data_IF_554773390863
#
_entry.id   IF_554773390863
#
_cell.length_a   1.000
_cell.length_b   1.000
_cell.length_c   1.000
_cell.angle_alpha   90.00
_cell.angle_beta   90.00
_cell.angle_gamma   90.00
#
_symmetry.space_group_name_H-M   'P 1'
#
loop_
_entity.id
_entity.type
_entity.pdbx_description
1 polymer ?
#
# COMPACT_ATOMS: atom_id res chain seq x y z
N UNK A 1 25.19 -10.39 46.53
CA UNK A 1 24.59 -10.98 44.90
C UNK A 1 25.76 -10.54 43.97
N UNK A 2 26.49 -11.50 43.20
CA UNK A 2 27.36 -11.55 42.03
C UNK A 2 26.90 -10.59 40.89
N UNK A 3 27.71 -9.36 40.50
CA UNK A 3 27.43 -8.53 39.62
C UNK A 3 27.72 -8.99 38.30
N UNK A 4 26.16 -9.48 37.51
CA UNK A 4 25.78 -10.05 36.16
C UNK A 4 26.61 -9.52 35.24
N UNK A 5 27.70 -10.00 34.68
CA UNK A 5 28.19 -9.73 33.55
C UNK A 5 27.39 -9.21 31.90
N UNK A 6 28.13 -8.66 31.07
CA UNK A 6 27.70 -8.81 29.82
C UNK A 6 26.88 -9.92 29.11
N UNK A 7 27.64 -10.81 29.27
CA UNK A 7 27.73 -12.12 29.13
C UNK A 7 25.82 -12.75 29.62
N UNK A 8 26.11 -12.84 30.52
CA UNK A 8 24.80 -12.84 31.45
C UNK A 8 23.41 -12.04 30.80
N UNK A 9 23.65 -11.07 30.60
CA UNK A 9 22.72 -10.05 29.79
C UNK A 9 22.32 -10.60 28.48
N UNK A 10 22.99 -11.09 27.32
CA UNK A 10 22.58 -11.30 26.26
C UNK A 10 22.73 -12.63 26.35
N UNK A 11 22.79 -13.63 27.04
CA UNK A 11 22.17 -14.79 27.44
C UNK A 11 20.38 -14.76 27.78
N UNK A 12 20.25 -13.68 28.87
CA UNK A 12 19.10 -13.78 29.46
C UNK A 12 18.17 -12.85 28.03
N UNK A 13 18.77 -12.20 27.16
CA UNK A 13 18.06 -11.75 26.33
C UNK A 13 18.01 -12.79 25.19
N UNK A 14 18.74 -13.47 24.85
CA UNK A 14 17.91 -14.70 23.87
C UNK A 14 17.32 -16.10 24.12
N UNK A 15 17.26 -16.00 25.61
CA UNK A 15 16.10 -17.02 26.75
C UNK A 15 14.64 -16.05 26.66
N UNK A 16 14.34 -14.93 26.24
CA UNK A 16 13.15 -13.85 26.64
C UNK A 16 12.82 -14.36 24.88
N UNK A 17 13.93 -13.96 24.04
CA UNK A 17 13.82 -14.32 22.51
C UNK A 17 13.12 -15.86 22.24
N UNK A 18 13.39 -16.49 22.69
CA UNK A 18 13.10 -18.36 22.62
C UNK A 18 11.85 -18.31 23.25
N UNK A 19 11.58 -17.37 24.73
CA UNK A 19 9.97 -17.97 25.13
C UNK A 19 9.07 -16.70 24.63
N UNK A 20 9.56 -16.05 23.78
CA UNK A 20 8.35 -14.83 22.94
C UNK A 20 8.15 -16.11 21.67
N UNK A 21 9.07 -16.48 21.18
CA UNK A 21 9.39 -17.50 19.82
C UNK A 21 8.45 -18.45 19.88
N UNK A 22 8.85 -19.43 21.28
CA UNK A 22 7.89 -20.16 21.55
C UNK A 22 6.51 -19.85 21.68
N UNK A 23 6.29 -18.80 22.67
CA UNK A 23 4.93 -18.71 23.16
C UNK A 23 4.06 -17.87 22.49
N UNK A 24 4.08 -17.02 21.17
CA UNK A 24 3.69 -15.41 21.07
C UNK A 24 3.99 -15.71 18.97
N UNK A 25 4.97 -15.69 19.07
CA UNK A 25 5.70 -16.09 17.57
C UNK A 25 4.31 -16.98 16.73
N UNK A 26 4.08 -16.36 15.48
CA UNK A 26 2.78 -17.21 15.10
C UNK A 26 1.81 -17.74 15.19
N UNK A 27 1.31 -17.46 16.62
CA UNK A 27 0.44 -18.00 17.34
C UNK A 27 -0.95 -17.06 16.89
N UNK A 28 -1.95 -17.22 16.99
CA UNK A 28 -3.63 -16.28 17.10
C UNK A 28 -3.75 -15.79 17.97
N UNK A 29 -3.63 -14.37 18.35
CA UNK A 29 -3.60 -13.80 19.42
C UNK A 29 -4.61 -13.92 20.38
N UNK A 30 -5.88 -14.25 19.74
CA UNK A 30 -7.30 -14.96 20.37
C UNK A 30 -6.92 -15.86 21.58
N UNK A 31 -5.87 -16.81 21.15
CA UNK A 31 -5.29 -18.04 21.74
C UNK A 31 -4.10 -17.59 22.79
N UNK A 32 -3.48 -16.69 22.71
CA UNK A 32 -2.61 -16.56 23.91
C UNK A 32 -2.83 -15.48 24.75
N UNK A 33 -1.92 -15.48 25.90
CA UNK A 33 -2.51 -15.11 27.27
C UNK A 33 -1.31 -13.52 27.39
N UNK A 34 -1.84 -12.96 27.76
CA UNK A 34 -1.05 -11.61 27.90
C UNK A 34 -0.53 -11.61 28.89
N UNK A 35 -0.67 -12.01 30.03
CA UNK A 35 0.26 -12.41 31.46
C UNK A 35 1.57 -12.91 31.45
N UNK A 36 1.73 -13.61 30.00
CA UNK A 36 3.16 -14.07 29.69
C UNK A 36 4.19 -12.74 28.85
N UNK A 37 3.25 -12.08 28.48
CA UNK A 37 3.79 -11.18 27.75
C UNK A 37 4.02 -9.59 29.13
N UNK A 38 3.59 -9.53 29.79
CA UNK A 38 3.74 -8.77 31.51
C UNK A 38 4.92 -9.67 31.73
N UNK A 39 5.14 -10.59 32.35
CA UNK A 39 6.21 -11.02 32.62
C UNK A 39 7.72 -11.22 31.75
N UNK A 40 7.44 -11.17 30.59
CA UNK A 40 8.52 -10.47 29.09
C UNK A 40 9.22 -9.42 29.82
N UNK A 41 8.13 -8.47 29.83
CA UNK A 41 8.12 -6.82 29.30
C UNK A 41 8.78 -6.39 31.24
N UNK A 42 8.58 -6.79 31.52
CA UNK A 42 9.16 -7.14 33.40
C UNK A 42 10.53 -7.57 33.50
N UNK A 43 11.13 -8.78 32.78
CA UNK A 43 12.31 -9.05 32.56
C UNK A 43 12.84 -8.13 31.73
N UNK A 44 12.75 -7.48 30.54
CA UNK A 44 13.30 -6.95 29.68
C UNK A 44 13.69 -5.18 30.52
N UNK A 45 12.92 -4.84 31.67
CA UNK A 45 12.79 -3.92 32.13
C UNK A 45 14.06 -4.01 33.58
N UNK A 46 13.92 -5.32 33.71
CA UNK A 46 15.08 -5.90 34.62
C UNK A 46 16.45 -5.86 34.43
N UNK A 47 16.87 -6.45 32.67
CA UNK A 47 17.79 -6.47 32.41
C UNK A 47 18.42 -5.15 32.05
N UNK A 48 17.40 -4.32 31.50
CA UNK A 48 17.86 -3.18 31.63
C UNK A 48 18.53 -2.25 32.36
N UNK A 49 17.79 -2.46 33.99
CA UNK A 49 18.32 -2.04 35.13
C UNK A 49 20.03 -2.56 35.56
N UNK A 50 19.94 -3.75 35.01
CA UNK A 50 21.33 -4.72 35.33
C UNK A 50 22.32 -3.85 34.02
N UNK A 51 21.95 -3.46 33.19
CA UNK A 51 22.78 -3.59 32.14
C UNK A 51 23.21 -1.54 32.57
N UNK A 52 22.23 -0.89 33.02
CA UNK A 52 22.62 0.65 33.40
C UNK A 52 23.32 0.05 34.79
N UNK A 53 23.33 -0.58 35.54
CA UNK A 53 24.18 -0.77 36.80
C UNK A 53 25.56 -1.05 36.94
N UNK A 54 25.89 -1.96 35.67
CA UNK A 54 27.47 -2.50 34.98
C UNK A 54 27.73 -1.07 34.39
N UNK A 55 27.22 0.20 34.18
CA UNK A 55 27.85 1.28 33.50
C UNK A 55 28.86 1.18 32.49
N UNK A 56 28.77 2.64 32.12
CA UNK A 56 29.71 2.64 30.94
C UNK A 56 31.50 2.31 30.95
N UNK A 57 32.06 1.91 31.86
CA UNK A 57 33.29 1.84 32.29
C UNK A 57 33.69 0.37 32.20
N UNK A 58 32.65 -0.65 31.95
CA UNK A 58 32.98 -2.37 32.58
C UNK A 58 31.73 -2.86 31.21
N UNK A 59 30.72 -1.97 30.43
CA UNK A 59 30.02 -2.75 29.16
C UNK A 59 30.60 -2.23 28.50
N UNK A 60 32.01 -1.71 27.75
CA UNK A 60 32.17 -1.57 26.51
C UNK A 60 31.77 -0.91 25.98
N UNK A 61 31.76 -1.44 24.16
CA UNK A 61 31.70 -0.22 22.67
C UNK A 61 30.40 -1.05 22.62
N UNK A 62 30.00 -2.23 23.07
CA UNK A 62 28.77 -3.36 22.69
C UNK A 62 27.77 -2.92 23.79
N UNK A 63 27.67 -1.82 24.85
CA UNK A 63 26.65 -1.66 25.71
C UNK A 63 25.72 -1.18 25.03
N UNK A 64 25.64 0.00 24.27
CA UNK A 64 24.93 0.49 23.66
C UNK A 64 24.20 -0.06 22.50
N UNK A 65 24.77 -1.22 21.52
CA UNK A 65 23.74 -2.10 21.16
C UNK A 65 23.32 -2.71 21.85
N UNK A 66 23.77 -3.32 23.03
CA UNK A 66 22.95 -4.32 23.91
C UNK A 66 21.69 -3.70 24.36
N UNK A 67 21.79 -2.41 24.67
CA UNK A 67 20.83 -1.10 25.17
C UNK A 67 19.79 -1.07 24.27
N UNK A 68 20.15 -0.81 22.69
CA UNK A 68 19.14 -0.81 21.40
C UNK A 68 18.64 -1.82 21.35
N UNK A 69 19.03 -2.79 21.64
CA UNK A 69 18.17 -4.06 21.22
C UNK A 69 17.11 -4.82 22.83
N UNK A 70 17.37 -4.24 23.84
CA UNK A 70 16.25 -4.55 24.87
C UNK A 70 15.18 -3.58 25.28
N UNK A 71 15.50 -1.92 24.66
CA UNK A 71 14.90 -1.20 24.24
C UNK A 71 13.75 -1.59 22.87
N UNK A 72 14.35 -2.29 21.80
CA UNK A 72 13.54 -2.92 20.44
C UNK A 72 12.63 -4.08 21.21
N UNK A 73 13.25 -5.00 22.10
CA UNK A 73 12.44 -5.94 22.38
C UNK A 73 11.21 -5.82 23.58
N UNK A 74 11.39 -4.49 24.03
CA UNK A 74 10.63 -3.85 25.15
C UNK A 74 9.46 -3.14 24.39
N UNK A 75 9.49 -2.87 23.14
CA UNK A 75 8.96 -1.65 22.49
C UNK A 75 8.23 -2.97 21.63
N UNK A 76 8.62 -4.01 20.92
CA UNK A 76 7.70 -5.47 20.90
C UNK A 76 6.86 -6.00 21.08
N UNK A 77 7.15 -6.14 22.72
CA UNK A 77 6.37 -6.85 23.52
C UNK A 77 5.77 -6.00 24.11
N UNK A 78 5.33 -5.01 24.22
CA UNK A 78 4.61 -3.79 24.89
C UNK A 78 3.28 -3.34 23.84
N UNK A 79 4.63 -3.80 21.98
CA UNK A 79 3.32 -3.58 21.34
C UNK A 79 2.07 -5.06 21.22
N UNK A 80 2.81 -6.13 21.88
CA UNK A 80 2.63 -7.35 21.07
C UNK A 80 0.96 -7.59 22.45
N UNK A 81 1.18 -7.07 23.57
CA UNK A 81 0.75 -7.24 24.69
C UNK A 81 -0.92 -6.45 24.22
N UNK A 82 -0.67 -5.05 24.00
CA UNK A 82 -1.98 -4.09 23.87
C UNK A 82 -2.80 -4.91 22.47
N UNK A 83 -1.83 -5.61 21.58
CA UNK A 83 -2.84 -6.65 20.29
C UNK A 83 -3.07 -7.79 21.04
N UNK A 84 -2.93 -8.73 21.69
CA UNK A 84 -3.52 -9.36 22.43
C UNK A 84 -4.91 -8.88 23.29
N UNK A 85 -4.14 -7.80 24.34
CA UNK A 85 -5.42 -7.41 25.01
C UNK A 85 -6.59 -7.10 23.95
N UNK A 86 -6.31 -6.52 22.86
CA UNK A 86 -7.42 -6.31 21.91
C UNK A 86 -8.12 -7.14 20.94
N UNK A 87 -7.36 -8.16 20.91
CA UNK A 87 -7.70 -9.44 20.05
C UNK A 87 -8.52 -10.62 21.21
N UNK A 88 -8.01 -9.96 22.52
CA UNK A 88 -9.29 -10.75 23.46
C UNK A 88 -10.43 -10.21 23.73
N UNK A 89 -10.76 -9.03 23.88
CA UNK A 89 -11.67 -8.19 23.68
C UNK A 89 -12.75 -8.13 22.58
N UNK A 90 -11.74 -8.24 21.69
CA UNK A 90 -12.75 -8.46 19.62
C UNK A 90 -13.04 -9.55 19.54
N UNK A 91 -12.45 -10.94 20.03
CA UNK A 91 -12.53 -12.20 19.64
C UNK A 91 -12.41 -12.69 18.41
N UNK A 92 -13.21 -13.02 17.88
CA UNK A 92 -12.79 -13.89 15.95
C UNK A 92 -13.58 -12.34 15.22
N UNK A 93 -13.54 -11.16 15.66
CA UNK A 93 -13.89 -9.76 15.03
C UNK A 93 -12.97 -9.41 14.71
N UNK A 94 -11.72 -9.98 15.63
CA UNK A 94 -10.20 -9.06 15.27
C UNK A 94 -9.79 -9.51 14.36
N UNK A 95 -9.51 -10.74 13.79
CA UNK A 95 -9.00 -11.16 12.55
C UNK A 95 -9.37 -10.54 10.81
N UNK A 96 -10.89 -10.54 10.87
CA UNK A 96 -11.51 -9.61 9.82
C UNK A 96 -11.49 -7.96 9.84
N UNK A 97 -10.86 -7.58 11.46
CA UNK A 97 -10.94 -5.92 12.07
C UNK A 97 -9.43 -5.46 11.08
N UNK A 98 -8.57 -6.77 11.68
CA UNK A 98 -7.38 -6.41 11.06
C UNK A 98 -6.93 -6.58 9.76
N UNK A 99 -7.23 -7.66 8.80
CA UNK A 99 -7.28 -7.78 7.46
C UNK A 99 -8.06 -6.03 6.71
N UNK A 100 -8.88 -5.90 7.29
CA UNK A 100 -9.05 -4.01 6.42
C UNK A 100 -8.30 -3.31 7.55
N UNK A 101 -7.59 -2.92 8.29
CA UNK A 101 -6.55 -2.23 9.00
C UNK A 101 -5.57 -2.38 7.73
N UNK A 102 -4.98 -3.39 7.46
CA UNK A 102 -3.93 -4.19 6.39
C UNK A 102 -4.71 -3.67 4.88
N UNK A 103 -5.89 -3.52 4.32
CA UNK A 103 -6.43 -2.85 3.23
C UNK A 103 -6.27 -1.87 3.36
N UNK A 104 -6.17 -0.95 4.33
CA UNK A 104 -5.99 0.80 4.55
C UNK A 104 -4.60 0.62 3.89
N UNK A 105 -3.56 0.15 4.50
CA UNK A 105 -2.31 0.32 4.83
C UNK A 105 -1.98 0.23 2.71
N UNK A 106 -2.34 -0.50 2.53
CA UNK A 106 -2.14 -0.59 0.87
C UNK A 106 -2.62 0.66 0.00
N UNK A 107 -3.75 1.34 0.69
CA UNK A 107 -4.29 2.72 0.30
C UNK A 107 -3.48 3.78 0.32
N UNK A 108 -2.79 3.50 1.84
CA UNK A 108 -1.90 5.19 2.08
C UNK A 108 -0.53 4.93 1.40
N UNK A 109 -0.05 3.63 1.11
CA UNK A 109 1.16 3.15 0.64
C UNK A 109 1.18 3.81 -1.38
N UNK A 110 -0.57 3.07 -1.47
CA UNK A 110 -0.13 3.53 -3.06
C UNK A 110 -0.24 5.05 -3.24
N UNK A 111 -1.09 5.71 -1.94
CA UNK A 111 -1.34 7.29 -2.73
C UNK A 111 0.91 7.72 -2.44
N UNK A 112 1.19 7.76 -1.11
CA UNK A 112 2.74 7.62 -1.04
C UNK A 112 3.62 7.07 -2.55
N UNK A 113 2.98 6.10 -3.12
CA UNK A 113 3.51 5.97 -4.68
C UNK A 113 3.72 6.70 -5.52
N UNK A 114 2.51 7.01 -5.77
CA UNK A 114 2.18 7.93 -6.84
C UNK A 114 2.08 9.65 -6.46
N UNK A 115 2.30 10.11 -5.67
CA UNK A 115 1.85 11.61 -5.32
C UNK A 115 3.37 12.20 -4.39
N UNK A 116 3.96 11.06 -3.49
CA UNK A 116 4.75 11.94 -2.89
C UNK A 116 6.17 12.42 -3.74
N UNK A 117 6.58 13.70 -3.58
CA UNK A 117 7.32 14.05 -4.21
C UNK A 117 6.77 15.02 -5.36
N UNK A 118 5.99 14.85 -5.95
CA UNK A 118 5.06 16.00 -7.06
C UNK A 118 4.02 16.48 -6.93
N UNK A 119 4.26 17.65 -7.64
CA UNK A 119 3.48 18.71 -7.67
C UNK A 119 2.36 18.56 -7.70
N UNK A 120 1.16 19.85 -7.08
CA UNK A 120 -0.41 19.11 -7.26
C UNK A 120 -0.86 19.13 -8.56
N UNK A 121 -0.18 20.28 -9.52
CA UNK A 121 -0.38 20.50 -11.07
C UNK A 121 -0.36 19.24 -11.78
N UNK A 122 0.75 18.49 -11.46
CA UNK A 122 0.63 16.69 -12.01
C UNK A 122 0.21 15.76 -11.98
N UNK A 123 -0.61 15.54 -10.60
CA UNK A 123 -1.36 14.39 -9.99
C UNK A 123 -2.32 13.87 -10.39
N UNK A 124 -2.61 12.61 -10.66
CA UNK A 124 -3.48 12.36 -11.20
C UNK A 124 -4.73 12.42 -10.31
N UNK A 125 -5.68 13.35 -10.32
CA UNK A 125 -7.02 13.62 -10.05
C UNK A 125 -8.28 12.49 -9.63
N UNK A 126 -8.43 11.51 -10.80
CA UNK A 126 -9.14 10.29 -11.21
C UNK A 126 -8.63 9.11 -9.99
N UNK A 127 -7.47 8.98 -9.74
CA UNK A 127 -6.53 8.06 -8.72
C UNK A 127 -7.25 8.72 -7.36
N UNK A 128 -6.80 9.88 -7.12
CA UNK A 128 -7.33 10.00 -5.76
C UNK A 128 -8.18 9.86 -5.41
N UNK A 129 -9.60 10.15 -6.03
CA UNK A 129 -11.25 9.73 -5.80
C UNK A 129 -11.47 8.61 -5.35
N UNK A 130 -10.63 7.38 -6.38
CA UNK A 130 -11.11 6.16 -6.45
C UNK A 130 -9.84 5.83 -4.80
N UNK A 131 -8.81 5.98 -4.30
CA UNK A 131 -8.42 5.98 -3.28
C UNK A 131 -9.27 6.31 -1.82
N UNK A 132 -9.93 7.75 -2.05
CA UNK A 132 -10.89 8.15 -1.07
C UNK A 132 -12.29 7.21 -1.13
N UNK A 133 -12.34 7.36 -2.03
CA UNK A 133 -13.86 5.75 -1.88
C UNK A 133 -13.27 4.79 -1.40
N UNK A 134 -12.14 4.45 -2.03
CA UNK A 134 -11.57 2.81 -1.45
C UNK A 134 -11.13 2.91 0.38
N UNK A 135 -11.30 4.21 1.32
CA UNK A 135 -10.68 4.24 2.58
C UNK A 135 -12.21 4.65 2.99
N UNK A 136 -13.20 4.98 2.01
CA UNK A 136 -14.85 5.42 2.89
C UNK A 136 -15.14 3.23 2.63
N UNK A 137 -15.24 2.90 1.68
CA UNK A 137 -15.35 1.34 2.22
C UNK A 137 -15.14 0.52 3.11
N UNK A 138 -13.41 0.86 3.39
CA UNK A 138 -12.52 0.05 4.11
C UNK A 138 -13.24 0.46 5.98
N UNK A 139 -13.33 2.10 5.64
CA UNK A 139 -14.06 2.65 7.29
C UNK A 139 -15.35 1.78 7.10
N UNK A 140 -16.19 1.40 6.42
CA UNK A 140 -17.50 1.40 6.50
C UNK A 140 -17.56 -0.28 6.87
N UNK A 141 -16.37 -0.70 6.71
CA UNK A 141 -16.47 -2.48 6.54
C UNK A 141 -15.90 -2.50 8.04
N UNK A 142 -14.74 -1.50 8.70
CA UNK A 142 -13.67 -1.88 9.72
C UNK A 142 -15.32 -1.49 10.96
N UNK A 143 -16.33 -0.31 10.63
CA UNK A 143 -17.43 0.12 11.54
C UNK A 143 -18.48 -0.65 11.88
N UNK A 144 -18.63 -1.36 10.83
CA UNK A 144 -19.13 -2.97 10.44
C UNK A 144 -19.08 -3.92 11.34
N UNK A 145 -17.99 -4.26 11.50
CA UNK A 145 -16.90 -5.07 12.54
C UNK A 145 -17.02 -4.49 13.94
N UNK A 146 -16.67 -3.37 14.35
CA UNK A 146 -16.40 -2.61 15.12
C UNK A 146 -17.64 -3.82 16.20
N UNK A 147 -17.02 -3.81 17.42
CA UNK A 147 -18.32 -3.93 19.09
C UNK A 147 -18.43 -2.74 19.38
N UNK A 148 -19.94 -2.21 20.07
CA UNK A 148 -20.03 -0.49 20.60
C UNK A 148 -18.54 -0.28 21.54
N UNK A 149 -17.94 -0.51 22.20
CA UNK A 149 -17.27 0.31 22.61
C UNK A 149 -15.38 -0.79 21.53
N UNK A 150 -14.78 0.00 20.93
CA UNK A 150 -13.96 -0.60 20.22
C UNK A 150 -12.49 -0.62 20.99
N UNK A 151 -11.53 -1.55 20.74
CA UNK A 151 -10.45 -1.40 21.72
C UNK A 151 -9.57 -0.12 21.49
N UNK A 152 -9.04 0.57 21.91
CA UNK A 152 -7.92 1.54 21.82
C UNK A 152 -7.12 1.47 20.91
N UNK A 153 -6.62 1.01 20.19
CA UNK A 153 -5.33 0.61 18.93
C UNK A 153 -6.45 0.42 17.66
N UNK A 154 -8.18 -0.19 17.68
CA UNK A 154 -8.18 -0.03 16.55
C UNK A 154 -9.43 0.95 16.12
N UNK A 155 -9.82 2.00 18.04
CA UNK A 155 -9.95 3.28 17.26
C UNK A 155 -8.92 4.23 16.73
N UNK A 156 -7.68 3.84 17.14
CA UNK A 156 -6.50 4.71 16.49
C UNK A 156 -6.32 4.51 14.93
N UNK A 157 -6.68 3.05 14.10
CA UNK A 157 -6.73 2.55 13.01
C UNK A 157 -7.94 3.43 12.56
N UNK A 158 -9.27 3.39 12.91
CA UNK A 158 -10.26 3.98 12.07
C UNK A 158 -10.12 5.63 12.26
N UNK A 159 -9.44 6.03 13.02
CA UNK A 159 -9.10 7.74 13.47
C UNK A 159 -8.29 8.13 12.13
N UNK A 160 -7.00 7.17 11.92
CA UNK A 160 -6.31 7.10 10.74
C UNK A 160 -6.43 6.68 9.64
N UNK A 161 -7.74 6.27 9.29
CA UNK A 161 -8.28 6.33 7.54
C UNK A 161 -9.30 7.69 7.52
N UNK A 162 -9.98 7.67 8.86
CA UNK A 162 -10.47 8.93 8.59
C UNK A 162 -9.74 10.30 8.22
N UNK A 163 -8.48 10.43 8.88
CA UNK A 163 -7.77 11.49 8.76
C UNK A 163 -7.31 11.38 7.80
N UNK A 164 -6.74 10.12 6.94
CA UNK A 164 -6.49 10.17 5.69
C UNK A 164 -7.55 10.53 4.38
N UNK A 165 -8.85 9.97 4.44
CA UNK A 165 -10.05 10.44 3.57
C UNK A 165 -10.05 12.27 3.77
N UNK A 166 -10.18 12.42 4.76
CA UNK A 166 -10.15 14.13 5.04
C UNK A 166 -8.92 14.52 4.47
N UNK A 167 -8.01 14.46 4.52
CA UNK A 167 -6.67 15.07 3.92
C UNK A 167 -6.30 14.61 2.38
N UNK A 168 -7.03 13.05 1.66
CA UNK A 168 -6.97 13.19 0.30
C UNK A 168 -8.17 14.04 -0.73
N UNK A 169 -9.41 14.32 0.02
CA UNK A 169 -10.53 15.15 -0.37
C UNK A 169 -9.92 16.37 -0.35
N UNK A 170 -9.34 17.06 0.70
CA UNK A 170 -9.04 18.47 0.89
C UNK A 170 -7.83 18.68 -0.68
N UNK A 171 -7.01 17.53 -0.55
CA UNK A 171 -5.99 17.34 -2.11
C UNK A 171 -6.99 17.55 -3.76
N UNK A 172 -8.28 16.48 -3.35
CA UNK A 172 -9.21 16.50 -4.29
C UNK A 172 -9.58 18.00 -4.92
N UNK A 173 -9.44 18.78 -4.06
CA UNK A 173 -10.04 19.85 -4.32
C UNK A 173 -9.11 21.68 -4.86
N UNK A 174 -8.04 21.07 -4.13
CA UNK A 174 -6.56 22.06 -4.41
C UNK A 174 -6.20 21.52 -5.53
N UNK A 175 -5.98 20.36 -6.23
CA UNK A 175 -5.64 19.81 -7.47
C UNK A 175 -5.95 20.04 -8.89
N UNK A 176 -7.29 20.40 -8.63
CA UNK A 176 -8.43 21.22 -10.08
C UNK A 176 -7.60 22.56 -10.06
N UNK A 177 -7.58 23.47 -8.87
CA UNK A 177 -6.83 24.66 -8.92
C UNK A 177 -5.66 24.99 -9.38
N UNK A 178 -4.71 24.08 -8.66
CA UNK A 178 -3.20 23.95 -8.81
C UNK A 178 -3.10 23.72 -10.69
N UNK A 179 -3.85 23.04 -11.15
CA UNK A 179 -4.16 22.40 -12.44
C UNK A 179 -4.55 23.72 -13.63
N UNK A 180 -5.65 24.66 -13.19
CA UNK A 180 -5.73 25.83 -13.50
C UNK A 180 -5.43 26.95 -13.48
N UNK A 181 -3.93 26.66 -12.65
CA UNK A 181 -3.46 28.03 -12.31
C UNK A 181 -2.14 28.58 -13.34
N UNK A 182 -1.40 29.49 -13.74
CA UNK A 182 -0.79 29.94 -14.84
C UNK A 182 -1.14 30.33 -16.08
N UNK A 183 -0.40 30.01 -17.07
CA UNK A 183 -1.08 31.18 -18.04
C UNK A 183 -1.64 29.53 -19.04
N UNK A 184 -2.79 30.65 -20.17
CA UNK A 184 -3.67 29.46 -20.52
C UNK A 184 -2.43 27.98 -21.58
N UNK A 185 -0.95 28.53 -21.90
CA UNK A 185 -0.15 27.69 -22.18
C UNK A 185 0.28 26.75 -21.68
N UNK A 186 0.55 27.41 -20.39
CA UNK A 186 1.14 26.31 -19.53
C UNK A 186 -0.06 25.33 -19.31
N UNK A 187 -1.04 26.08 -18.90
CA UNK A 187 -2.37 24.90 -18.76
C UNK A 187 -2.31 23.90 -19.60
N UNK A 188 -2.35 23.86 -21.07
CA UNK A 188 -2.25 23.38 -21.99
C UNK A 188 -1.26 22.40 -22.21
N UNK A 189 -0.07 22.37 -21.67
CA UNK A 189 1.06 21.91 -21.47
C UNK A 189 0.70 20.83 -20.79
N UNK A 190 0.14 21.47 -19.49
CA UNK A 190 0.07 20.32 -18.35
C UNK A 190 -0.93 18.98 -18.50
N UNK A 191 -2.53 19.53 -19.20
CA UNK A 191 -3.04 19.08 -19.75
C UNK A 191 -2.72 17.52 -20.64
N UNK A 192 -1.80 18.24 -21.75
CA UNK A 192 -0.97 17.27 -22.45
C UNK A 192 -0.13 16.08 -21.93
N UNK A 193 0.41 16.84 -21.07
CA UNK A 193 1.42 16.04 -20.16
C UNK A 193 0.15 14.57 -19.22
N UNK A 194 -0.57 15.36 -18.29
CA UNK A 194 -1.93 14.46 -17.86
C UNK A 194 -2.17 13.50 -18.56
N UNK A 195 -3.14 14.19 -19.34
CA UNK A 195 -3.22 12.89 -20.62
C UNK A 195 -2.09 11.82 -21.11
N UNK A 196 -1.12 12.37 -21.23
CA UNK A 196 0.01 11.05 -21.62
C UNK A 196 0.55 10.50 -20.65
N UNK A 197 0.26 10.39 -19.18
CA UNK A 197 0.28 9.80 -17.73
C UNK A 197 -1.00 8.80 -18.18
N UNK A 198 -2.21 9.52 -18.55
CA UNK A 198 -3.30 8.28 -18.53
C UNK A 198 -3.52 7.22 -19.77
N UNK A 199 -2.25 7.95 -20.67
CA UNK A 199 -2.43 6.81 -21.85
C UNK A 199 -1.44 5.75 -21.20
N UNK A 200 0.11 5.90 -20.41
CA UNK A 200 0.54 4.75 -20.05
C UNK A 200 -0.02 3.95 -19.15
N UNK A 201 -0.85 4.72 -17.99
CA UNK A 201 -1.77 3.16 -17.43
C UNK A 201 -2.85 2.83 -18.10
N UNK A 202 -3.28 3.17 -19.32
CA UNK A 202 -3.44 1.87 -20.78
C UNK A 202 -2.79 1.03 -21.11
N UNK A 203 -1.37 1.62 -21.35
CA UNK A 203 -0.58 0.42 -21.96
C UNK A 203 0.03 -0.29 -20.84
N UNK A 204 -0.04 0.04 -19.48
CA UNK A 204 0.50 -0.24 -18.28
C UNK A 204 -0.40 -1.62 -18.45
N UNK A 205 -1.89 -1.32 -18.03
CA UNK A 205 -2.47 -2.61 -17.29
C UNK A 205 -3.78 -2.83 -18.29
N UNK A 206 -3.95 -2.79 -19.47
CA UNK A 206 -4.61 -3.25 -20.74
C UNK A 206 -3.84 -3.63 -22.00
N UNK A 207 -3.14 -2.95 -22.40
CA UNK A 207 -2.11 -3.62 -23.53
C UNK A 207 -1.45 -4.98 -23.53
N UNK A 208 -1.50 -5.72 -24.45
CA UNK A 208 -1.43 -7.28 -24.48
C UNK A 208 -1.85 -8.22 -22.73
N UNK A 209 -2.90 -7.56 -22.58
CA UNK A 209 -3.15 -8.23 -21.75
C UNK A 209 -5.09 -9.17 -21.43
N UNK A 210 -5.34 -10.24 -21.05
CA UNK A 210 -6.42 -10.92 -21.48
C UNK A 210 -7.66 -9.68 -21.15
N UNK A 211 -8.84 -10.23 -21.92
CA UNK A 211 -10.09 -9.10 -21.85
C UNK A 211 -10.37 -9.74 -20.23
N UNK A 212 -10.67 -10.51 -19.94
CA UNK A 212 -11.06 -11.51 -19.22
C UNK A 212 -10.18 -10.85 -17.47
N UNK A 213 -9.30 -11.06 -17.65
CA UNK A 213 -8.66 -10.33 -15.79
C UNK A 213 -8.45 -8.73 -16.00
N UNK A 214 -8.68 -8.12 -17.25
CA UNK A 214 -8.79 -6.20 -17.16
C UNK A 214 -9.86 -5.71 -16.16
N UNK A 215 -9.39 -4.95 -15.40
CA UNK A 215 -10.98 -4.11 -14.58
C UNK A 215 -11.61 -3.41 -15.58
N UNK A 216 -12.37 -3.87 -15.90
CA UNK A 216 -13.76 -2.45 -16.22
C UNK A 216 -13.41 -1.02 -15.90
N UNK A 217 -13.64 -0.78 -14.06
CA UNK A 217 -13.51 0.09 -13.49
C UNK A 217 -12.32 1.16 -13.69
N UNK A 218 -11.27 0.66 -13.72
CA UNK A 218 -9.68 1.10 -13.83
C UNK A 218 -9.64 2.19 -15.23
N UNK A 219 -10.30 1.34 -16.74
CA UNK A 219 -10.58 1.76 -17.97
C UNK A 219 -11.22 3.19 -17.65
N UNK A 220 -12.92 2.57 -17.11
CA UNK A 220 -13.76 3.75 -17.12
C UNK A 220 -13.08 5.52 -16.27
N UNK A 221 -12.07 5.08 -15.27
CA UNK A 221 -11.32 6.20 -14.39
C UNK A 221 -10.46 6.67 -15.65
N UNK A 222 -9.54 6.25 -16.48
CA UNK A 222 -8.68 6.72 -17.74
C UNK A 222 -9.54 7.58 -18.57
N UNK A 223 -10.66 6.53 -18.99
CA UNK A 223 -11.49 7.22 -19.43
C UNK A 223 -12.29 8.72 -18.73
N UNK A 224 -12.87 8.63 -17.92
CA UNK A 224 -13.64 10.01 -17.13
C UNK A 224 -12.33 11.36 -17.30
N UNK A 225 -10.87 10.56 -16.97
CA UNK A 225 -10.24 11.57 -16.92
C UNK A 225 -9.93 12.21 -18.49
N UNK A 226 -9.68 11.51 -19.16
CA UNK A 226 -9.25 11.71 -20.04
C UNK A 226 -10.21 12.81 -20.85
N UNK A 227 -11.42 12.40 -20.37
CA UNK A 227 -12.59 13.27 -21.21
C UNK A 227 -12.77 14.48 -20.39
N UNK A 228 -12.19 14.52 -19.33
CA UNK A 228 -12.15 15.91 -18.35
C UNK A 228 -10.98 16.53 -19.05
N UNK A 229 -9.57 16.20 -19.29
CA UNK A 229 -8.36 16.98 -19.60
C UNK A 229 -8.75 17.62 -20.98
N UNK A 230 -9.93 17.03 -21.69
CA UNK A 230 -10.02 17.37 -23.02
C UNK A 230 -10.80 18.50 -23.35
N UNK A 231 -12.30 18.08 -22.12
CA UNK A 231 -12.79 19.53 -21.93
C UNK A 231 -11.93 20.62 -21.45
N UNK A 232 -10.97 20.50 -20.35
CA UNK A 232 -10.18 21.68 -19.87
C UNK A 232 -9.35 22.19 -21.78
N UNK A 233 -8.76 21.40 -22.32
CA UNK A 233 -7.98 22.25 -23.57
C UNK A 233 -8.69 22.27 -24.73
N UNK A 234 -10.30 22.03 -24.55
CA UNK A 234 -11.44 22.79 -25.53
C UNK A 234 -12.22 23.77 -24.89
N UNK A 235 -11.55 24.34 -23.35
CA UNK A 235 -12.17 25.61 -23.20
C UNK A 235 -11.71 26.98 -23.25
N UNK A 236 -9.83 26.37 -22.90
CA UNK A 236 -8.69 27.32 -23.60
C UNK A 236 -8.74 27.61 -24.82
N UNK A 237 -8.91 26.50 -25.73
CA UNK A 237 -9.39 27.22 -27.13
C UNK A 237 -10.89 27.83 -27.05
N UNK A 238 -11.74 27.63 -26.77
CA UNK A 238 -12.93 28.42 -26.73
C UNK A 238 -12.91 30.05 -25.57
N UNK A 239 -11.19 30.15 -24.77
CA UNK A 239 -10.98 31.52 -24.74
C UNK A 239 -10.32 32.28 -24.89
N UNK A 240 -9.77 31.60 -26.78
CA UNK A 240 -9.21 32.53 -27.88
C UNK A 240 -7.49 31.35 -27.76
N UNK A 241 -7.07 30.55 -27.11
CA UNK A 241 -5.65 30.27 -27.02
C UNK A 241 -5.98 29.22 -28.30
N UNK A 242 -4.78 30.26 -29.19
CA UNK A 242 -4.68 30.17 -30.50
C UNK A 242 -2.68 29.07 -30.72
N UNK A 243 -3.36 27.64 -30.29
CA UNK A 243 -2.49 27.06 -30.22
C UNK A 243 -2.52 25.57 -30.97
N UNK A 244 -1.64 25.65 -32.06
CA UNK A 244 -1.44 24.03 -32.85
C UNK A 244 -1.33 23.02 -32.27
N UNK A 245 -0.35 22.99 -31.07
CA UNK A 245 -0.12 21.86 -30.36
C UNK A 245 -1.58 21.39 -29.25
N UNK A 246 -2.20 22.66 -28.82
CA UNK A 246 -3.37 22.22 -28.37
C UNK A 246 -4.33 21.64 -29.11
N UNK A 247 -4.45 22.06 -30.25
CA UNK A 247 -5.52 21.58 -31.30
C UNK A 247 -5.15 19.75 -31.60
N UNK A 248 -3.50 20.00 -31.61
CA UNK A 248 -3.24 18.43 -31.79
C UNK A 248 -3.68 17.39 -30.84
N UNK A 249 -3.37 17.90 -29.82
CA UNK A 249 -3.47 17.16 -28.40
C UNK A 249 -4.86 17.06 -28.36
N UNK A 250 -5.84 17.67 -28.35
CA UNK A 250 -7.40 17.10 -28.04
C UNK A 250 -7.56 16.09 -29.40
N UNK A 251 -7.12 16.55 -31.14
CA UNK A 251 -7.30 15.18 -31.87
C UNK A 251 -6.63 14.23 -31.11
N UNK A 252 -5.78 14.17 -30.40
CA UNK A 252 -4.97 12.82 -30.13
C UNK A 252 -5.96 12.27 -29.15
N UNK A 253 -6.35 12.98 -28.05
CA UNK A 253 -7.40 12.33 -27.41
C UNK A 253 -8.23 11.69 -27.02
N UNK A 254 -9.29 12.59 -28.09
CA UNK A 254 -10.61 12.11 -29.61
C UNK A 254 -10.37 10.68 -29.88
N UNK A 255 -9.36 10.76 -29.86
CA UNK A 255 -8.83 9.01 -30.51
C UNK A 255 -8.29 8.14 -29.97
N UNK A 256 -8.04 8.45 -28.59
CA UNK A 256 -7.78 7.44 -27.83
C UNK A 256 -8.82 7.30 -26.39
N UNK A 257 -9.85 8.48 -26.81
CA UNK A 257 -11.23 8.14 -25.85
C UNK A 257 -11.99 7.10 -26.96
N UNK A 258 -12.38 7.64 -28.18
CA UNK A 258 -13.15 6.47 -28.91
C UNK A 258 -12.51 4.91 -29.10
N UNK A 259 -11.20 5.06 -28.88
CA UNK A 259 -10.29 3.08 -28.80
C UNK A 259 -10.91 2.81 -27.70
N UNK A 260 -10.79 3.61 -26.12
CA UNK A 260 -10.90 2.69 -24.80
C UNK A 260 -11.98 3.12 -24.27
N UNK A 261 -12.92 3.20 -25.09
CA UNK A 261 -14.68 3.51 -25.23
C UNK A 261 -15.36 2.20 -25.91
N UNK A 262 -14.48 1.83 -26.95
CA UNK A 262 -14.93 0.42 -27.78
C UNK A 262 -14.28 -0.53 -27.07
N UNK A 263 -13.10 -0.47 -26.64
CA UNK A 263 -12.35 -1.54 -26.00
C UNK A 263 -13.13 -1.87 -24.38
N UNK A 264 -13.75 -0.87 -23.72
CA UNK A 264 -14.87 -0.94 -22.55
C UNK A 264 -15.61 -2.27 -22.67
N UNK A 265 -16.43 -1.39 -23.67
CA UNK A 265 -17.24 -2.53 -24.53
C UNK A 265 -17.26 -4.06 -24.29
N UNK A 266 -16.16 -4.08 -25.43
CA UNK A 266 -15.28 -5.15 -25.69
C UNK A 266 -15.07 -6.39 -24.39
N UNK A 267 -14.47 -5.54 -23.39
CA UNK A 267 -14.51 -6.07 -21.75
C UNK A 267 -15.25 -6.33 -21.24
N UNK A 268 -16.29 -5.40 -21.04
CA UNK A 268 -17.72 -6.11 -20.65
C UNK A 268 -18.43 -7.09 -21.32
N UNK A 269 -18.52 -6.86 -22.51
CA UNK A 269 -19.00 -8.29 -23.12
C UNK A 269 -19.00 -9.77 -22.88
N UNK A 270 -17.24 -9.26 -23.32
CA UNK A 270 -16.69 -10.84 -22.70
C UNK A 270 -16.51 -11.31 -21.45
N UNK A 271 -16.52 -10.66 -20.22
CA UNK A 271 -16.79 -11.12 -19.02
C UNK A 271 -17.97 -11.42 -18.60
N UNK A 272 -19.23 -10.65 -19.55
CA UNK A 272 -20.25 -11.07 -19.68
C UNK A 272 -20.77 -12.51 -19.63
N UNK A 273 -20.37 -13.13 -20.87
CA UNK A 273 -20.43 -14.40 -21.38
C UNK A 273 -19.22 -15.64 -20.65
N UNK A 274 -18.78 -15.41 -19.56
CA UNK A 274 -17.70 -15.85 -18.93
C UNK A 274 -18.49 -16.17 -17.42
N UNK A 275 -18.38 -17.33 -17.27
CA UNK A 275 -18.40 -17.31 -15.38
C UNK A 275 -17.52 -16.78 -15.11
N UNK A 276 -18.22 -16.24 -13.39
CA UNK A 276 -17.60 -16.18 -12.27
C UNK A 276 -16.00 -16.48 -11.96
N UNK A 277 -16.64 -17.76 -11.27
CA UNK A 277 -15.72 -19.06 -11.37
C UNK A 277 -14.47 -18.99 -12.05
N UNK A 278 -14.79 -18.69 -13.32
CA UNK A 278 -13.60 -19.11 -14.63
C UNK A 278 -12.86 -17.30 -14.53
N UNK A 279 -13.68 -16.39 -14.43
CA UNK A 279 -13.21 -15.00 -14.61
C UNK A 279 -11.99 -14.94 -12.82
N UNK A 280 -12.58 -15.23 -12.07
CA UNK A 280 -11.80 -15.59 -10.59
C UNK A 280 -10.58 -16.61 -10.94
N UNK A 281 -10.62 -17.90 -11.98
CA UNK A 281 -9.23 -18.48 -11.89
C UNK A 281 -8.13 -17.90 -12.90
N UNK A 282 -8.92 -16.90 -13.95
CA UNK A 282 -7.85 -16.45 -14.77
C UNK A 282 -7.04 -15.33 -14.29
N UNK A 283 -7.83 -14.59 -13.13
CA UNK A 283 -7.04 -13.64 -12.15
C UNK A 283 -6.07 -14.18 -11.16
N UNK A 284 -6.57 -15.85 -11.03
CA UNK A 284 -5.28 -16.16 -10.68
C UNK A 284 -3.92 -16.59 -11.16
N UNK A 285 -4.46 -16.93 -11.95
CA UNK A 285 -3.14 -16.88 -13.40
C UNK A 285 -2.40 -16.10 -13.56
N UNK A 286 -2.97 -14.60 -13.55
CA UNK A 286 -2.79 -13.68 -13.66
C UNK A 286 -1.40 -12.85 -12.98
N UNK A 287 -1.74 -13.44 -11.96
CA UNK A 287 -1.09 -13.06 -10.29
C UNK A 287 -0.48 -13.99 -10.31
N UNK A 288 -0.27 -15.55 -10.72
CA UNK A 288 0.98 -15.89 -10.98
C UNK A 288 1.69 -15.36 -11.65
N UNK A 289 1.42 -15.08 -13.06
CA UNK A 289 2.29 -14.47 -13.99
C UNK A 289 3.19 -12.88 -13.04
N UNK A 290 2.59 -12.35 -12.39
CA UNK A 290 3.48 -10.93 -11.71
C UNK A 290 3.97 -11.63 -10.87
N UNK A 291 4.03 -12.97 -10.10
CA UNK A 291 4.87 -13.29 -9.07
C UNK A 291 6.04 -14.25 -10.16
N UNK A 292 5.72 -14.75 -11.17
CA UNK A 292 7.26 -14.69 -12.02
C UNK A 292 7.78 -13.84 -12.32
N UNK A 293 7.41 -12.59 -12.67
CA UNK A 293 7.68 -11.19 -13.60
C UNK A 293 8.24 -10.65 -12.14
N UNK A 294 8.45 -10.62 -10.82
CA UNK A 294 8.70 -10.40 -9.52
C UNK A 294 9.87 -11.09 -9.38
N UNK A 295 10.29 -12.61 -9.33
CA UNK A 295 10.84 -13.39 -9.29
C UNK A 295 12.35 -13.56 -10.10
N UNK A 296 11.56 -13.04 -11.63
CA UNK A 296 12.60 -12.50 -12.51
C UNK A 296 13.59 -11.46 -12.21
N UNK A 297 12.46 -10.17 -12.05
CA UNK A 297 13.00 -9.27 -12.00
C UNK A 297 13.94 -8.67 -10.77
N UNK A 298 13.66 -9.11 -9.75
CA UNK A 298 13.61 -8.30 -8.12
C UNK A 298 14.19 -9.71 -7.36
N UNK A 299 13.70 -10.60 -7.22
CA UNK A 299 13.95 -11.59 -6.00
C UNK A 299 15.55 -11.70 -6.32
N UNK A 300 16.03 -11.49 -5.14
CA UNK A 300 17.90 -11.61 -4.97
C UNK A 300 18.69 -10.59 -5.66
N UNK A 301 18.34 -9.77 -6.18
CA UNK A 301 18.79 -8.96 -6.97
C UNK A 301 19.43 -7.04 -5.77
N UNK A 302 20.28 -7.22 -6.54
CA UNK A 302 20.62 -5.61 -5.74
C UNK A 302 19.40 -4.77 -5.80
N UNK A 303 19.48 -4.13 -4.77
CA UNK A 303 17.90 -2.75 -4.36
C UNK A 303 18.29 -1.53 -4.88
N UNK A 304 19.80 -1.20 -5.12
CA UNK A 304 20.47 -0.26 -5.99
C UNK A 304 20.61 -0.30 -7.53
N UNK A 305 20.32 -1.06 -7.77
CA UNK A 305 20.56 -1.49 -9.29
C UNK A 305 19.03 -1.92 -10.28
N UNK A 306 17.73 -2.26 -9.25
CA UNK A 306 16.60 -2.71 -9.98
C UNK A 306 15.54 -1.39 -10.03
N UNK A 307 14.77 -1.08 -10.94
CA UNK A 307 14.12 -0.15 -11.38
C UNK A 307 12.90 -0.48 -10.16
N UNK A 308 12.70 1.09 -9.22
CA UNK A 308 11.73 1.24 -8.83
C UNK A 308 10.29 1.34 -9.17
N UNK A 309 10.33 2.22 -10.19
CA UNK A 309 9.04 1.93 -11.37
C UNK A 309 8.43 0.80 -11.64
N UNK A 310 9.21 -0.16 -12.13
CA UNK A 310 8.92 -1.42 -12.60
C UNK A 310 8.13 -1.76 -11.58
N UNK A 311 8.50 -1.69 -10.43
CA UNK A 311 8.78 -2.35 -8.94
C UNK A 311 6.92 -2.19 -8.39
N UNK A 312 7.02 -0.37 -8.44
CA UNK A 312 5.62 0.18 -8.30
C UNK A 312 4.80 0.06 -9.24
N UNK A 313 4.54 -0.48 -10.59
CA UNK A 313 3.70 -0.99 -11.50
C UNK A 313 3.23 -2.57 -11.28
N UNK A 314 4.22 -3.39 -10.53
CA UNK A 314 3.71 -4.56 -10.44
C UNK A 314 2.98 -4.49 -9.23
N UNK A 315 3.23 -3.89 -7.89
CA UNK A 315 2.72 -3.67 -7.02
C UNK A 315 1.16 -3.13 -7.22
N UNK A 316 1.07 -2.41 -8.44
CA UNK A 316 -0.38 -1.80 -8.59
C UNK A 316 -0.98 -3.06 -9.77
N UNK A 317 -0.79 -3.57 -10.65
CA UNK A 317 -1.01 -4.57 -11.05
C UNK A 317 -1.82 -5.50 -10.33
N UNK A 318 -0.74 -6.05 -9.19
CA UNK A 318 -1.16 -6.96 -7.96
C UNK A 318 -2.75 -6.57 -7.74
N UNK A 319 -2.41 -4.93 -7.08
CA UNK A 319 -3.23 -4.64 -6.46
C UNK A 319 -5.13 -4.61 -7.53
N UNK A 320 -4.57 -4.35 -8.80
CA UNK A 320 -6.14 -4.22 -9.51
C UNK A 320 -6.57 -5.46 -10.05
N UNK A 321 -5.55 -6.34 -9.63
CA UNK A 321 -5.90 -8.23 -9.69
C UNK A 321 -6.86 -8.26 -8.62
N UNK A 322 -6.27 -8.05 -7.22
CA UNK A 322 -6.75 -8.32 -5.85
C UNK A 322 -8.24 -7.77 -5.90
N UNK A 323 -8.28 -6.39 -5.92
CA UNK A 323 -9.32 -5.59 -5.94
C UNK A 323 -10.93 -6.38 -6.62
N UNK A 324 -10.17 -7.16 -7.96
CA UNK A 324 -11.56 -7.71 -9.00
C UNK A 324 -11.72 -9.01 -8.31
N UNK A 325 -10.90 -9.74 -7.62
CA UNK A 325 -10.94 -11.02 -6.86
C UNK A 325 -11.99 -11.12 -5.52
N UNK A 326 -11.47 -9.60 -4.72
CA UNK A 326 -12.89 -9.50 -3.88
C UNK A 326 -13.54 -9.05 -3.66
N UNK A 327 -13.78 -8.40 -4.93
CA UNK A 327 -15.36 -7.94 -5.27
C UNK A 327 -16.17 -8.55 -6.12
N UNK A 328 -15.35 -10.06 -6.74
CA UNK A 328 -15.91 -11.31 -7.15
C UNK A 328 -16.49 -12.26 -5.93
N UNK A 329 -15.07 -12.02 -5.27
CA UNK A 329 -15.33 -13.16 -4.21
C UNK A 329 -16.54 -12.63 -2.95
N UNK A 330 -16.89 -11.51 -3.14
CA UNK A 330 -18.25 -10.67 -2.54
C UNK A 330 -19.62 -11.55 -3.22
N UNK A 331 -19.67 -11.12 -4.44
CA UNK A 331 -20.54 -11.97 -5.36
C UNK A 331 -20.89 -13.36 -4.85
N UNK A 332 -20.13 -14.03 -5.31
CA UNK A 332 -19.82 -15.40 -5.48
C UNK A 332 -19.17 -16.02 -4.44
N UNK A 333 -19.33 -17.16 -3.39
CA UNK A 333 -18.40 -17.79 -3.07
C UNK A 333 -17.74 -18.57 -3.57
N UNK A 334 -16.52 -18.86 -3.31
CA UNK A 334 -15.66 -19.57 -4.29
C UNK A 334 -14.12 -19.63 -3.24
N UNK A 335 -13.97 -20.92 -2.70
CA UNK A 335 -12.86 -20.99 -1.84
C UNK A 335 -11.40 -20.88 -2.48
N UNK A 336 -11.09 -21.57 -3.60
CA UNK A 336 -9.88 -21.08 -4.48
C UNK A 336 -10.02 -19.70 -4.16
N UNK A 337 -10.62 -18.74 -4.52
CA UNK A 337 -10.47 -17.23 -4.88
C UNK A 337 -10.01 -16.57 -3.49
N UNK A 338 -10.92 -17.23 -2.49
CA UNK A 338 -10.45 -16.91 -1.08
C UNK A 338 -9.21 -17.06 -0.72
N UNK A 339 -8.71 -18.14 -1.00
CA UNK A 339 -7.13 -18.58 -0.56
C UNK A 339 -6.03 -17.84 -1.97
N UNK A 340 -6.68 -17.22 -3.08
CA UNK A 340 -5.72 -17.02 -3.74
C UNK A 340 -5.70 -15.20 -3.43
N UNK A 341 -6.93 -14.72 -2.86
CA UNK A 341 -6.91 -13.67 -2.19
C UNK A 341 -6.08 -12.91 -1.33
N UNK A 342 -5.51 -14.21 -0.16
CA UNK A 342 -4.88 -14.55 0.47
C UNK A 342 -3.57 -14.41 0.71
N UNK A 343 -2.80 -14.89 -0.55
CA UNK A 343 -1.51 -15.55 -1.06
C UNK A 343 -1.22 -13.65 -2.07
N UNK A 344 -2.39 -13.28 -2.58
CA UNK A 344 -1.80 -12.10 -3.67
C UNK A 344 -1.50 -10.91 -2.42
N UNK A 345 -2.61 -11.02 -0.98
CA UNK A 345 -2.35 -9.97 -0.26
C UNK A 345 -0.95 -10.09 0.53
N UNK A 346 -0.53 -11.25 0.22
CA UNK A 346 0.68 -12.00 1.16
C UNK A 346 1.85 -11.01 0.24
N UNK A 347 1.80 -11.54 -1.06
CA UNK A 347 2.73 -10.75 -2.12
C UNK A 347 3.03 -9.36 -2.09
N UNK A 348 1.48 -8.70 -2.24
CA UNK A 348 1.57 -7.59 -1.97
C UNK A 348 2.31 -7.36 -0.85
N UNK A 349 2.26 -7.60 0.72
CA UNK A 349 2.69 -6.65 1.09
C UNK A 349 4.24 -7.28 1.29
N UNK A 350 4.47 -7.98 0.92
CA UNK A 350 6.19 -8.03 0.85
C UNK A 350 6.72 -7.41 0.26
N UNK A 351 5.92 -7.11 -1.50
CA UNK A 351 6.29 -6.25 -2.67
C UNK A 351 6.46 -4.81 -2.19
N UNK A 352 5.07 -4.37 -1.71
CA UNK A 352 5.41 -2.84 -0.86
C UNK A 352 6.98 -2.62 -0.03
N UNK A 353 6.71 -3.36 1.10
CA UNK A 353 7.87 -3.11 1.92
C UNK A 353 9.27 -3.72 0.61
N UNK A 354 9.71 -4.66 -0.26
CA UNK A 354 10.46 -4.27 -0.92
C UNK A 354 10.66 -3.11 -1.92
N UNK A 355 9.69 -2.46 -1.94
CA UNK A 355 9.56 -1.15 -2.82
C UNK A 355 10.13 -0.25 -1.80
N UNK A 356 9.85 -0.16 -0.46
CA UNK A 356 10.27 0.83 0.23
C UNK A 356 12.15 0.88 0.37
N UNK A 357 11.72 -0.52 0.37
CA UNK A 357 13.50 -0.70 0.75
C UNK A 357 14.25 -0.63 -0.49
N UNK A 358 14.10 -0.56 -1.53
CA UNK A 358 14.56 -0.55 -3.01
C UNK A 358 14.68 1.42 -2.91
N UNK A 359 13.67 2.09 -2.66
CA UNK A 359 13.92 3.26 -2.71
C UNK A 359 14.64 3.90 -1.80
N UNK A 360 14.88 3.33 -0.13
CA UNK A 360 15.57 3.77 0.68
C UNK A 360 17.51 3.41 0.46
N UNK A 361 17.78 2.48 0.00
CA UNK A 361 18.65 1.76 -1.29
C UNK A 361 19.36 3.00 -1.84
N UNK A 362 18.51 3.18 -3.12
CA UNK A 362 18.38 4.13 -4.25
C UNK A 362 19.06 5.43 -3.65
N UNK A 363 18.28 6.11 -2.63
CA UNK A 363 18.39 7.39 -2.20
C UNK A 363 19.44 7.55 -1.16
N UNK A 364 19.60 6.56 -0.45
CA UNK A 364 21.03 6.37 0.22
C UNK A 364 22.49 6.56 -0.86
N UNK A 365 22.18 5.80 -2.01
CA UNK A 365 23.15 5.66 -2.80
C UNK A 365 23.49 6.96 -3.90
N UNK A 366 22.58 7.94 -3.76
CA UNK A 366 22.37 9.15 -4.35
C UNK A 366 22.92 10.29 -3.29
N UNK A 367 22.47 10.22 -2.07
CA UNK A 367 23.11 11.20 -1.08
C UNK A 367 24.94 10.85 -1.04
N UNK A 368 25.19 9.78 -0.79
CA UNK A 368 26.53 9.60 -1.19
C UNK A 368 27.66 10.21 -2.05
N UNK A 369 26.89 10.31 -3.13
CA UNK A 369 27.39 10.41 -4.60
C UNK A 369 27.41 11.97 -4.70
N UNK A 370 26.43 12.66 -4.39
CA UNK A 370 26.26 14.39 -3.82
C UNK A 370 27.59 15.00 -2.96
N UNK A 371 27.94 13.94 -2.41
CA UNK A 371 28.82 14.69 -0.83
C UNK A 371 30.09 14.25 -1.36
N UNK A 372 30.48 13.88 -2.01
CA UNK A 372 32.25 13.25 -3.10
C UNK A 372 32.03 14.33 -4.15
#
# INVERSE_FOLDING_TARGET
MADKTLEDIEKELADLDKEYEDGYSGKDRNSVSPAGLEKLIARTKTIRADLEKLGALTAGENAATVLASIDGRTALYEREIVLVKAANEMGPAFGRFSAEGSAANFVFDRYNRHYAGQSRDTRDLGLLKELVEELRQIKKRMLAIAPKNLPEPMQRDVDLVTQNIERYQAEEREIPRAQAAGTQEDQANRYAFLANQQFAVYQSFFAGQSRISRRPQLLVRVIENLRRYRTAMFDLKNKNLKSTSNDGNIGIVDGRLKAYDAELGEIRKTRSSVKLVDIMGTLGNAANALFEEYRKDFAGKDRTTVSAEQLSALVDKLDELRRQMEELGRVEKNETNTKNIDIVRDYQASWVREYQAVRAAQEALSAVKTND
#
